data_IF_244640161898
#
_entry.id   IF_244640161898
#
_cell.length_a   1.000
_cell.length_b   1.000
_cell.length_c   1.000
_cell.angle_alpha   90.00
_cell.angle_beta   90.00
_cell.angle_gamma   90.00
#
_symmetry.space_group_name_H-M   'P 1'
#
loop_
_entity.id
_entity.type
_entity.pdbx_description
1 polymer ?
#
# COMPACT_ATOMS: atom_id res chain seq x y z
N UNK A 1 -4.58 -16.89 -21.00
CA UNK A 1 -4.35 -15.31 -20.53
C UNK A 1 -4.74 -14.89 -19.59
N UNK A 2 -4.39 -14.64 -18.58
CA UNK A 2 -4.74 -13.87 -17.49
C UNK A 2 -4.70 -12.22 -17.22
N UNK A 3 -5.69 -11.92 -17.42
CA UNK A 3 -5.84 -10.42 -17.30
C UNK A 3 -5.15 -10.09 -15.92
N UNK A 4 -3.77 -9.33 -15.84
CA UNK A 4 -3.79 -8.80 -14.41
C UNK A 4 -4.63 -7.75 -14.33
N UNK A 5 -4.84 -7.48 -13.12
CA UNK A 5 -6.21 -6.49 -13.12
C UNK A 5 -4.85 -5.41 -12.67
N UNK A 6 -4.96 -4.50 -13.70
CA UNK A 6 -4.28 -2.97 -13.66
C UNK A 6 -5.44 -2.57 -12.45
N UNK A 7 -4.74 -2.44 -11.17
CA UNK A 7 -5.22 -1.55 -10.24
C UNK A 7 -5.35 0.15 -10.72
N UNK A 8 -6.23 0.64 -10.77
CA UNK A 8 -6.48 2.16 -10.77
C UNK A 8 -5.87 2.51 -9.47
N UNK A 9 -5.76 4.27 -9.26
CA UNK A 9 -4.73 4.69 -8.17
C UNK A 9 -6.64 4.81 -7.06
N UNK A 10 -7.83 4.82 -7.77
CA UNK A 10 -8.80 4.98 -6.89
C UNK A 10 -8.82 3.45 -6.57
N UNK A 11 -9.32 2.41 -6.80
CA UNK A 11 -8.70 1.16 -5.95
C UNK A 11 -8.11 0.41 -5.29
N UNK A 12 -7.23 1.56 -5.92
CA UNK A 12 -5.76 1.36 -4.53
C UNK A 12 -5.97 1.80 -3.00
N UNK A 13 -6.69 3.05 -3.59
CA UNK A 13 -6.84 3.63 -2.15
C UNK A 13 -8.24 3.36 -2.01
N UNK A 14 -9.32 2.80 -2.33
CA UNK A 14 -10.44 1.55 -1.87
C UNK A 14 -9.92 0.41 -0.98
N UNK A 15 -8.56 -0.08 -1.91
CA UNK A 15 -7.97 -1.29 -1.02
C UNK A 15 -7.48 -1.39 0.23
N UNK A 16 -6.32 0.20 0.17
CA UNK A 16 -5.57 0.44 1.42
C UNK A 16 -7.16 1.05 2.83
N UNK A 17 -8.11 1.51 2.34
CA UNK A 17 -8.72 2.15 3.11
C UNK A 17 -9.54 0.90 4.02
N UNK A 18 -9.75 0.04 2.76
CA UNK A 18 -10.42 -1.05 3.32
C UNK A 18 -9.46 -1.94 4.62
N UNK A 19 -8.27 -1.90 3.76
CA UNK A 19 -7.18 -2.91 4.49
C UNK A 19 -6.90 -1.92 6.45
N UNK A 20 -6.70 -0.73 6.04
CA UNK A 20 -6.06 -0.31 7.59
C UNK A 20 -7.74 -0.32 8.39
N UNK A 21 -8.72 -0.14 7.44
CA UNK A 21 -10.38 -0.46 8.66
C UNK A 21 -10.12 -1.81 9.12
N UNK A 22 -9.58 -2.56 8.62
CA UNK A 22 -9.94 -4.23 8.87
C UNK A 22 -8.18 -4.34 10.03
N UNK A 23 -7.48 -3.45 10.08
CA UNK A 23 -6.44 -3.63 10.70
C UNK A 23 -7.05 -2.44 12.45
N UNK A 24 -7.55 -2.09 12.56
CA UNK A 24 -8.15 -0.71 13.30
C UNK A 24 -9.53 -1.79 13.82
N UNK A 25 -9.92 -2.63 13.33
CA UNK A 25 -10.82 -3.72 14.28
C UNK A 25 -10.19 -4.68 14.78
N UNK A 26 -8.67 -5.15 14.21
CA UNK A 26 -8.47 -6.33 14.70
C UNK A 26 -7.24 -5.48 16.29
N UNK A 27 -7.02 -4.06 15.88
CA UNK A 27 -6.50 -3.63 17.43
C UNK A 27 -7.40 -3.84 18.19
N UNK A 28 -8.69 -3.48 17.88
CA UNK A 28 -9.88 -3.60 19.21
C UNK A 28 -9.92 -4.80 19.75
N UNK A 29 -9.45 -6.30 19.06
CA UNK A 29 -9.35 -7.43 19.76
C UNK A 29 -9.37 -7.52 21.48
N UNK A 30 -9.13 -7.94 22.43
CA UNK A 30 -9.32 -8.28 23.55
C UNK A 30 -8.05 -8.81 24.33
N UNK A 31 -6.85 -8.76 22.91
CA UNK A 31 -5.75 -9.86 23.14
C UNK A 31 -5.03 -8.76 22.95
N UNK A 32 -5.06 -7.60 22.00
CA UNK A 32 -3.99 -7.18 21.52
C UNK A 32 -3.78 -5.90 23.24
N UNK A 33 -2.70 -5.85 23.44
CA UNK A 33 -1.77 -5.16 23.96
C UNK A 33 -1.65 -3.60 23.10
N UNK A 34 -1.33 -3.13 24.40
CA UNK A 34 -0.90 -1.51 23.93
C UNK A 34 0.16 -1.34 23.12
N UNK A 35 1.34 -2.13 23.54
CA UNK A 35 2.33 -2.45 22.88
C UNK A 35 2.39 -2.93 21.37
N UNK A 36 1.60 -3.90 21.58
CA UNK A 36 0.91 -3.70 19.86
C UNK A 36 0.34 -3.15 18.80
N UNK A 37 -0.33 -2.09 19.28
CA UNK A 37 -0.93 -1.05 19.17
C UNK A 37 -0.76 -0.50 17.30
N UNK A 38 0.85 -0.06 17.76
CA UNK A 38 1.70 0.38 16.73
C UNK A 38 1.40 -0.49 15.28
N UNK A 39 1.75 -1.75 15.81
CA UNK A 39 2.16 -2.77 14.50
C UNK A 39 0.40 -2.40 13.24
N UNK A 40 -0.62 -2.36 14.07
CA UNK A 40 -1.92 -1.76 13.31
C UNK A 40 -2.00 -0.38 12.42
N UNK A 41 -0.98 0.53 12.42
CA UNK A 41 -0.67 1.40 11.59
C UNK A 41 0.08 1.48 10.72
N UNK A 42 -0.87 1.15 9.38
CA UNK A 42 0.65 1.02 7.89
C UNK A 42 0.00 2.52 7.26
N UNK A 43 1.16 2.92 6.82
CA UNK A 43 1.37 3.92 6.40
C UNK A 43 1.21 3.56 4.18
N UNK A 44 0.59 4.62 3.73
CA UNK A 44 0.61 4.01 2.71
C UNK A 44 1.40 3.84 1.75
N UNK A 45 2.53 3.84 1.77
CA UNK A 45 3.97 3.34 1.23
C UNK A 45 4.45 1.91 1.86
N UNK A 46 3.64 1.99 2.69
CA UNK A 46 4.46 0.15 3.72
C UNK A 46 3.24 -0.52 2.85
N UNK A 47 2.12 0.25 3.06
CA UNK A 47 0.66 -1.03 1.63
C UNK A 47 1.93 -0.80 0.60
N UNK A 48 2.09 -0.02 -0.70
CA UNK A 48 2.84 -0.69 -1.30
C UNK A 48 4.02 -1.40 -1.01
N UNK A 49 4.63 -1.74 0.03
CA UNK A 49 5.36 -2.72 0.14
C UNK A 49 5.12 -4.10 0.16
N UNK A 50 4.16 -3.73 0.90
CA UNK A 50 3.19 -4.95 1.12
C UNK A 50 2.35 -5.95 0.02
N UNK A 51 2.05 -5.06 -1.23
CA UNK A 51 1.45 -5.14 -2.72
C UNK A 51 2.24 -5.86 -3.23
N UNK A 52 3.63 -4.98 -2.89
CA UNK A 52 5.02 -6.04 -3.84
C UNK A 52 5.66 -7.25 -3.14
N UNK A 53 5.43 -7.28 -2.08
CA UNK A 53 5.71 -8.88 -1.44
C UNK A 53 4.62 -10.27 -1.65
N UNK A 54 3.20 -9.10 -2.08
CA UNK A 54 2.24 -10.39 -2.73
C UNK A 54 1.83 -10.51 -4.02
N UNK A 55 3.25 -9.76 -4.85
CA UNK A 55 3.42 -10.12 -6.54
C UNK A 55 2.45 -9.31 -7.09
N UNK A 56 2.05 -8.34 -6.26
CA UNK A 56 0.31 -7.46 -6.93
C UNK A 56 0.47 -5.67 -6.90
N UNK A 57 2.60 -5.67 -7.08
CA UNK A 57 2.92 -4.28 -7.16
C UNK A 57 2.23 -3.73 -8.57
N UNK A 58 1.81 -2.78 -8.34
CA UNK A 58 0.58 -1.92 -9.20
C UNK A 58 1.82 -1.25 -10.29
N UNK A 59 1.84 -0.56 -11.69
CA UNK A 59 2.44 -0.26 -12.21
C UNK A 59 3.05 1.15 -11.85
N UNK A 60 4.19 1.83 -11.63
CA UNK A 60 4.92 2.87 -10.92
C UNK A 60 3.90 3.91 -11.34
N UNK A 61 3.52 4.45 -12.17
CA UNK A 61 2.42 5.73 -12.20
C UNK A 61 1.04 5.78 -11.91
N UNK A 62 0.57 4.42 -11.63
CA UNK A 62 -0.27 4.57 -10.72
C UNK A 62 0.03 4.06 -9.19
N UNK A 63 0.89 4.26 -8.60
CA UNK A 63 1.42 3.85 -7.49
C UNK A 63 1.82 5.47 -7.17
N UNK A 64 2.76 5.91 -8.15
CA UNK A 64 2.90 7.54 -7.96
C UNK A 64 1.52 8.35 -8.23
N UNK A 65 0.62 8.20 -8.51
CA UNK A 65 -0.65 9.15 -8.45
C UNK A 65 -1.40 8.83 -7.25
N UNK A 66 -1.43 7.46 -6.63
CA UNK A 66 -2.10 6.96 -5.18
C UNK A 66 -0.75 7.74 -4.14
N UNK A 67 0.45 7.27 -3.86
CA UNK A 67 1.39 8.26 -3.00
C UNK A 67 0.87 9.49 -2.85
N UNK A 68 0.53 10.40 -4.69
CA UNK A 68 0.09 11.80 -4.70
C UNK A 68 -0.96 12.37 -3.81
N UNK A 69 -1.67 11.45 -3.13
CA UNK A 69 -2.46 11.86 -2.41
C UNK A 69 -2.44 11.94 -0.80
N UNK A 70 -0.92 11.46 -0.58
CA UNK A 70 -0.48 11.34 0.98
C UNK A 70 0.48 12.62 0.71
N UNK A 71 1.63 12.71 -0.06
CA UNK A 71 2.81 13.00 0.10
C UNK A 71 3.16 13.97 -1.13
N UNK A 72 4.31 14.62 -1.02
CA UNK A 72 4.94 15.70 -1.97
C UNK A 72 5.71 14.85 -2.95
N UNK A 73 5.74 15.57 -3.98
CA UNK A 73 6.53 14.81 -4.90
C UNK A 73 7.90 14.16 -4.60
N UNK A 74 8.52 15.27 -4.20
CA UNK A 74 9.63 14.92 -3.49
C UNK A 74 10.03 13.42 -2.87
N UNK A 75 9.12 13.09 -1.79
CA UNK A 75 9.14 12.31 -0.98
C UNK A 75 8.75 10.76 -1.82
N UNK A 76 7.50 10.98 -2.57
CA UNK A 76 7.23 10.12 -3.21
C UNK A 76 8.39 9.54 -4.68
N UNK A 77 9.31 10.40 -5.26
CA UNK A 77 10.39 9.79 -5.92
C UNK A 77 11.36 8.88 -4.82
N UNK A 78 11.30 9.20 -3.80
CA UNK A 78 12.47 8.62 -3.08
C UNK A 78 11.80 7.05 -2.89
N UNK A 79 10.15 7.41 -2.61
CA UNK A 79 9.95 5.54 -1.76
C UNK A 79 9.90 4.94 -3.47
N UNK A 80 9.23 5.80 -4.60
CA UNK A 80 9.14 4.97 -5.82
C UNK A 80 10.95 4.34 -6.09
N UNK A 81 12.20 4.98 -5.46
CA UNK A 81 13.15 4.45 -6.03
C UNK A 81 13.39 2.99 -5.88
N UNK A 82 12.44 2.25 -4.30
CA UNK A 82 13.39 1.63 -3.68
C UNK A 82 12.83 -0.06 -4.80
N UNK A 83 11.81 0.20 -5.91
CA UNK A 83 11.37 -0.46 -6.66
C UNK A 83 12.05 -0.78 -7.91
N UNK A 84 12.13 -2.03 -8.45
CA UNK A 84 12.48 -2.49 -10.01
C UNK A 84 11.10 -2.57 -10.45
N UNK A 85 10.94 -1.09 -10.63
CA UNK A 85 9.75 -1.22 -12.02
C UNK A 85 9.48 -1.96 -13.48
N UNK A 86 11.13 -2.44 -13.86
CA UNK A 86 11.06 -3.11 -15.08
C UNK A 86 10.40 -4.81 -15.05
N UNK A 87 10.48 -5.33 -13.72
CA UNK A 87 10.20 -6.83 -13.49
C UNK A 87 8.81 -7.07 -13.43
N UNK A 88 7.80 -6.90 -14.01
CA UNK A 88 6.64 -7.40 -14.14
C UNK A 88 6.37 -7.65 -15.88
N UNK A 89 6.56 -9.18 -16.17
CA UNK A 89 6.60 -9.11 -16.76
C UNK A 89 5.05 -10.59 -16.58
#
# INVERSE_FOLDING_TARGET
MTNKNIKSADQLMIDYALYVGQLAIEALEPEVTSDDFVSYIVDPEEYIDLTNELAELPSREVAKDFLSRFYKSEQIEEFLSRYNWELIF
#
